data_IF_060111011676
#
_entry.id   IF_060111011676
#
_cell.length_a   1.000
_cell.length_b   1.000
_cell.length_c   1.000
_cell.angle_alpha   90.00
_cell.angle_beta   90.00
_cell.angle_gamma   90.00
#
_symmetry.space_group_name_H-M   'P 1'
#
loop_
_entity.id
_entity.type
_entity.pdbx_description
1 polymer ?
#
# COMPACT_ATOMS: atom_id res chain seq x y z
N UNK A 1 -10.68 -1.85 13.29
CA UNK A 1 -11.64 -0.57 12.47
C UNK A 1 -10.72 0.17 11.31
N UNK A 2 -10.23 -0.03 10.00
CA UNK A 2 -9.58 0.51 9.46
C UNK A 2 -9.88 2.29 8.65
N UNK A 3 -8.79 2.91 9.60
CA UNK A 3 -9.11 4.43 9.31
C UNK A 3 -8.05 5.29 8.69
N UNK A 4 -8.82 4.80 7.56
CA UNK A 4 -7.63 5.62 6.11
C UNK A 4 -7.33 7.15 5.77
N UNK A 5 -8.58 7.77 6.62
CA UNK A 5 -8.49 9.65 7.18
C UNK A 5 -6.53 9.34 8.21
N UNK A 6 -6.95 8.73 8.98
CA UNK A 6 -5.84 8.60 10.09
C UNK A 6 -4.76 8.45 9.41
N UNK A 7 -4.36 7.40 8.76
CA UNK A 7 -3.54 7.15 7.85
C UNK A 7 -2.41 8.08 7.33
N UNK A 8 -3.75 8.68 6.19
CA UNK A 8 -3.00 9.94 5.17
C UNK A 8 -2.38 11.05 6.36
N UNK A 9 -2.89 11.43 7.76
CA UNK A 9 -2.78 12.64 8.19
C UNK A 9 -1.38 11.88 9.08
N UNK A 10 -1.15 11.19 9.25
CA UNK A 10 -0.14 10.56 9.37
C UNK A 10 -0.38 10.44 11.12
N UNK A 11 -1.26 10.35 12.01
CA UNK A 11 -1.56 10.22 13.32
C UNK A 11 -1.37 8.70 13.87
N UNK A 12 -1.16 7.53 13.13
CA UNK A 12 -1.18 6.34 13.29
C UNK A 12 0.18 5.81 13.78
N UNK A 13 0.85 5.22 14.81
CA UNK A 13 1.93 4.56 15.15
C UNK A 13 2.79 4.16 13.94
N UNK A 14 3.60 4.48 13.47
CA UNK A 14 4.59 4.09 12.84
C UNK A 14 4.37 2.33 12.53
N UNK A 15 4.86 1.51 13.51
CA UNK A 15 4.60 0.07 13.47
C UNK A 15 3.15 -0.09 12.73
N UNK A 16 1.69 0.70 13.15
CA UNK A 16 0.60 0.07 12.48
C UNK A 16 0.39 0.49 11.20
N UNK A 17 1.15 1.56 10.92
CA UNK A 17 0.85 2.45 9.33
C UNK A 17 1.96 1.70 8.48
N UNK A 18 2.61 0.64 8.89
CA UNK A 18 3.63 -0.27 8.15
C UNK A 18 2.86 -1.54 8.40
N UNK A 19 2.88 -2.68 9.21
CA UNK A 19 2.12 -3.37 9.21
C UNK A 19 0.38 -3.66 9.01
N UNK A 20 -0.12 -3.02 8.99
CA UNK A 20 -1.01 -2.77 8.84
C UNK A 20 -2.09 -2.79 7.34
N UNK A 21 -1.44 -1.28 7.28
CA UNK A 21 -1.56 -0.91 5.96
C UNK A 21 -0.72 -1.35 4.54
N UNK A 22 0.64 -1.19 5.14
CA UNK A 22 1.53 -1.28 3.62
C UNK A 22 1.63 -2.66 3.41
N UNK A 23 1.91 -3.40 4.43
CA UNK A 23 2.23 -4.71 4.54
C UNK A 23 0.79 -5.84 4.23
N UNK A 24 0.14 -5.62 5.36
CA UNK A 24 -0.92 -6.48 5.41
C UNK A 24 -1.84 -6.27 4.36
N UNK A 25 -2.17 -4.89 4.25
CA UNK A 25 -3.33 -4.08 3.23
C UNK A 25 -2.96 -4.26 1.81
N UNK A 26 -1.32 -3.79 1.66
CA UNK A 26 -0.72 -4.08 0.06
C UNK A 26 -0.75 -5.23 -0.24
N UNK A 27 -0.56 -6.37 0.56
CA UNK A 27 -0.88 -7.70 -0.04
C UNK A 27 -2.03 -7.91 -0.34
N UNK A 28 -3.00 -7.96 0.38
CA UNK A 28 -4.30 -8.17 0.18
C UNK A 28 -5.19 -7.16 -1.07
N UNK A 29 -4.63 -6.12 -1.22
CA UNK A 29 -5.06 -5.16 -2.56
C UNK A 29 -4.61 -6.00 -3.65
N UNK A 30 -3.36 -6.06 -3.86
CA UNK A 30 -2.74 -6.83 -5.07
C UNK A 30 -2.81 -7.83 -4.77
N UNK A 31 -3.05 -8.94 -4.18
CA UNK A 31 -3.86 -10.49 -4.11
C UNK A 31 -5.21 -9.93 -4.93
N UNK A 32 -6.12 -9.16 -4.60
CA UNK A 32 -7.54 -9.47 -5.05
C UNK A 32 -7.19 -8.79 -6.06
N UNK A 33 -6.51 -7.84 -6.31
CA UNK A 33 -6.45 -7.16 -8.37
C UNK A 33 -5.95 -8.01 -8.70
N UNK A 34 -4.97 -9.26 -8.47
CA UNK A 34 -4.46 -10.15 -9.45
C UNK A 34 -4.93 -11.25 -9.73
N UNK A 35 -6.31 -11.33 -8.74
CA UNK A 35 -7.23 -12.19 -8.83
C UNK A 35 -8.76 -12.06 -10.00
N UNK A 36 -8.88 -11.05 -9.97
CA UNK A 36 -9.99 -10.05 -10.82
C UNK A 36 -9.31 -9.88 -12.27
N UNK A 37 -7.84 -9.67 -11.99
CA UNK A 37 -7.34 -9.43 -13.27
C UNK A 37 -7.35 -10.40 -14.27
N UNK A 38 -6.84 -11.59 -13.20
CA UNK A 38 -6.94 -13.17 -13.88
C UNK A 38 -8.08 -13.31 -14.54
N UNK A 39 -9.27 -13.29 -13.49
CA UNK A 39 -10.71 -13.01 -14.44
C UNK A 39 -11.01 -12.68 -15.29
N UNK A 40 -10.80 -11.21 -15.28
CA UNK A 40 -11.33 -10.31 -16.41
C UNK A 40 -10.34 -10.74 -17.57
N UNK A 41 -9.13 -10.87 -17.56
CA UNK A 41 -8.34 -11.69 -19.19
C UNK A 41 -8.85 -12.92 -19.50
N UNK A 42 -9.09 -13.54 -18.80
CA UNK A 42 -10.23 -14.76 -18.65
C UNK A 42 -11.21 -14.95 -19.48
N UNK A 43 -12.26 -13.56 -19.74
CA UNK A 43 -13.37 -13.58 -19.89
C UNK A 43 -12.90 -12.06 -21.06
N UNK A 44 -11.40 -11.90 -21.61
CA UNK A 44 -11.18 -11.24 -22.82
C UNK A 44 -11.66 -9.97 -22.82
N UNK A 45 -11.86 -9.43 -21.45
CA UNK A 45 -12.08 -8.05 -20.50
C UNK A 45 -10.70 -7.28 -20.81
N UNK A 46 -9.76 -7.22 -21.49
CA UNK A 46 -9.13 -6.81 -20.89
C UNK A 46 -8.67 -4.97 -20.99
N UNK A 47 -9.66 -4.34 -20.70
CA UNK A 47 -9.75 -2.81 -20.67
C UNK A 47 -10.16 -3.03 -19.86
N UNK A 48 -11.03 -3.65 -18.68
CA UNK A 48 -11.79 -3.79 -17.72
C UNK A 48 -10.71 -4.43 -16.42
N UNK A 49 -10.07 -5.82 -16.94
CA UNK A 49 -8.87 -6.11 -16.37
C UNK A 49 -7.94 -4.56 -16.09
N UNK A 50 -7.29 -4.23 -16.95
CA UNK A 50 -6.18 -3.04 -16.87
C UNK A 50 -6.88 -2.16 -16.00
N UNK A 51 -7.83 -1.80 -16.15
CA UNK A 51 -8.56 -0.65 -14.79
C UNK A 51 -8.48 -1.26 -13.59
N UNK A 52 -9.18 -2.55 -13.63
CA UNK A 52 -9.33 -3.00 -12.57
C UNK A 52 -8.01 -3.18 -11.50
N UNK A 53 -7.10 -3.82 -12.76
CA UNK A 53 -5.22 -3.96 -12.14
C UNK A 53 -4.98 -2.46 -11.29
N UNK A 54 -5.14 -1.56 -12.10
CA UNK A 54 -4.50 0.06 -11.52
C UNK A 54 -5.15 0.57 -11.01
N UNK A 55 -6.16 0.98 -11.23
CA UNK A 55 -7.10 1.80 -10.48
C UNK A 55 -7.43 2.19 -9.70
N UNK A 56 -7.64 0.62 -8.45
CA UNK A 56 -7.59 0.24 -7.03
C UNK A 56 -6.06 -0.10 -6.36
N UNK A 57 -5.08 -0.72 -7.29
CA UNK A 57 -3.64 -0.98 -6.55
C UNK A 57 -3.18 0.36 -6.65
N UNK A 58 -2.71 1.36 -7.80
CA UNK A 58 -2.55 2.41 -7.59
C UNK A 58 -2.64 3.59 -6.58
N UNK A 59 -4.15 4.51 -6.03
CA UNK A 59 -4.44 4.86 -5.16
C UNK A 59 -4.11 4.40 -3.72
N UNK A 60 -4.45 3.02 -3.76
CA UNK A 60 -4.23 2.48 -2.24
C UNK A 60 -2.54 2.46 -2.02
N UNK A 61 -1.70 2.37 -3.08
CA UNK A 61 -0.39 2.27 -2.87
C UNK A 61 0.10 3.63 -2.13
N UNK A 62 -0.55 4.75 -3.25
CA UNK A 62 -0.24 6.25 -2.98
C UNK A 62 -0.42 6.34 -1.13
N UNK A 63 -1.83 5.97 -1.00
CA UNK A 63 -2.39 5.93 0.41
C UNK A 63 -1.42 5.71 1.35
N UNK A 64 -1.19 4.39 0.91
CA UNK A 64 -0.12 3.31 2.09
C UNK A 64 1.02 4.54 2.23
N UNK A 65 2.15 4.47 1.07
CA UNK A 65 3.32 5.36 1.30
C UNK A 65 3.39 6.74 1.57
N UNK A 66 2.31 7.51 1.81
CA UNK A 66 1.92 8.87 2.16
C UNK A 66 1.91 8.67 3.69
N UNK A 67 1.08 7.78 4.02
CA UNK A 67 0.48 7.43 5.62
C UNK A 67 1.86 6.99 6.00
N UNK A 68 2.54 6.04 5.99
CA UNK A 68 3.63 5.56 6.25
C UNK A 68 4.66 6.57 6.60
N UNK A 69 5.22 7.34 5.72
CA UNK A 69 6.09 8.80 4.97
C UNK A 69 5.71 9.76 6.44
N UNK A 70 4.33 9.96 6.64
CA UNK A 70 4.19 11.11 7.56
C UNK A 70 3.77 10.94 8.93
N UNK A 71 3.89 9.26 9.18
CA UNK A 71 3.84 8.77 10.55
C UNK A 71 5.13 8.64 10.74
N UNK A 72 6.04 8.54 9.83
CA UNK A 72 7.53 8.25 10.35
C UNK A 72 8.34 9.76 10.63
N UNK A 73 7.57 11.04 10.32
CA UNK A 73 7.93 12.76 10.54
C UNK A 73 7.57 12.74 11.60
N UNK A 74 6.80 11.97 12.16
CA UNK A 74 5.98 12.30 13.63
C UNK A 74 6.80 11.85 14.74
N UNK A 75 7.38 9.88 14.24
CA UNK A 75 7.94 8.82 15.25
C UNK A 75 8.91 10.10 16.03
N UNK A 76 8.89 10.07 17.06
CA UNK A 76 10.03 10.45 17.87
C UNK A 76 11.05 9.70 18.22
N UNK A 77 11.13 7.92 17.68
CA UNK A 77 11.70 7.38 18.15
C UNK A 77 12.96 7.13 17.30
N UNK A 78 14.11 6.35 17.15
CA UNK A 78 15.07 6.31 17.06
C UNK A 78 15.12 6.59 15.28
N UNK A 79 15.81 7.63 14.53
CA UNK A 79 15.89 7.93 13.37
C UNK A 79 15.78 6.49 11.89
N UNK A 80 17.26 5.72 12.60
CA UNK A 80 17.54 4.53 11.83
C UNK A 80 16.23 3.47 11.66
N UNK A 81 15.50 3.63 12.81
CA UNK A 81 14.21 2.77 12.51
C UNK A 81 12.90 3.44 11.56
N UNK A 82 13.07 4.75 11.82
CA UNK A 82 12.02 5.40 10.23
C UNK A 82 12.52 5.74 9.54
N UNK A 83 13.93 5.46 9.17
CA UNK A 83 14.52 5.07 7.67
C UNK A 83 14.25 3.69 7.26
N UNK A 84 14.37 2.75 8.11
CA UNK A 84 14.11 1.24 7.74
C UNK A 84 12.57 1.01 7.40
N UNK A 85 12.06 1.63 7.70
CA UNK A 85 10.43 1.24 7.72
C UNK A 85 10.27 2.20 6.47
N UNK A 86 10.83 3.71 6.16
CA UNK A 86 10.95 4.11 4.52
C UNK A 86 11.38 3.14 3.33
N UNK A 87 12.28 2.77 4.04
CA UNK A 87 13.00 1.41 2.53
C UNK A 87 12.60 0.11 1.95
N UNK A 88 11.84 -0.40 3.44
CA UNK A 88 10.70 -1.20 3.11
C UNK A 88 9.43 -0.97 2.96
N UNK A 89 8.92 0.11 3.26
CA UNK A 89 7.76 0.49 1.95
C UNK A 89 8.09 0.92 0.65
N UNK A 90 9.14 1.46 0.51
CA UNK A 90 9.56 2.00 -0.96
C UNK A 90 9.58 0.59 -1.61
N UNK A 91 10.30 -0.51 -1.29
CA UNK A 91 10.74 -2.19 -1.79
C UNK A 91 9.38 -2.73 -1.87
N UNK A 92 8.94 -2.49 -0.70
CA UNK A 92 7.19 -3.18 -1.02
C UNK A 92 6.55 -2.90 -1.92
N UNK A 93 6.41 -1.77 -1.95
CA UNK A 93 5.54 -0.86 -3.22
C UNK A 93 6.02 -0.99 -4.50
N UNK A 94 7.50 -1.14 -4.53
CA UNK A 94 7.92 -1.29 -6.11
C UNK A 94 7.79 -2.78 -6.73
N UNK A 95 8.18 -4.01 -5.89
CA UNK A 95 7.54 -5.20 -5.59
C UNK A 95 6.65 -5.09 -6.43
N UNK A 96 5.64 -4.89 -5.20
CA UNK A 96 4.13 -4.99 -5.58
C UNK A 96 3.50 -4.49 -6.99
N UNK A 97 4.11 -3.14 -7.53
CA UNK A 97 3.72 -2.29 -8.72
C UNK A 97 4.90 -2.83 -9.96
N UNK A 98 5.17 -4.20 -9.32
CA UNK A 98 6.33 -4.64 -11.11
C UNK A 98 5.55 -5.72 -11.48
N UNK A 99 4.47 -6.05 -10.31
CA UNK A 99 4.04 -7.57 -10.76
C UNK A 99 2.57 -7.38 -11.70
#
# INVERSE_FOLDING_TARGET
MMKPGRLWRGELPLGEAFWTYAVIGGIAVNAVTSLLFVVLVSADRLVAALLVGYALSVPYNVLAIVGVWRAAERDEGPRARAELYRIVALVGLTLLSVT
#
